data_IF_454402496539
#
_entry.id   IF_454402496539
#
_cell.length_a   1.000
_cell.length_b   1.000
_cell.length_c   1.000
_cell.angle_alpha   90.00
_cell.angle_beta   90.00
_cell.angle_gamma   90.00
#
_symmetry.space_group_name_H-M   'P 1'
#
loop_
_entity.id
_entity.type
_entity.pdbx_description
1 polymer ?
#
# COMPACT_ATOMS: atom_id res chain seq x y z
N UNK A 1 32.50 -4.39 -14.69
CA UNK A 1 31.22 -3.05 -14.98
C UNK A 1 30.18 -3.12 -14.24
N UNK A 2 29.58 -4.56 -14.82
CA UNK A 2 27.91 -4.75 -14.10
C UNK A 2 27.84 -4.80 -12.95
N UNK A 3 29.08 -5.45 -12.41
CA UNK A 3 28.84 -5.62 -11.29
C UNK A 3 28.71 -4.19 -10.16
N UNK A 4 29.37 -3.21 -10.46
CA UNK A 4 29.29 -1.77 -9.86
C UNK A 4 28.14 -1.52 -10.17
N UNK A 5 27.57 -1.39 -11.32
CA UNK A 5 25.99 -1.04 -11.37
C UNK A 5 25.34 -1.85 -10.88
N UNK A 6 25.24 -3.35 -10.26
CA UNK A 6 24.54 -3.45 -8.90
C UNK A 6 24.42 -2.98 -7.87
N UNK A 7 25.96 -3.17 -7.55
CA UNK A 7 26.20 -2.25 -6.18
C UNK A 7 25.34 -1.06 -6.38
N UNK A 8 25.54 0.00 -7.14
CA UNK A 8 25.00 1.18 -6.85
C UNK A 8 23.79 1.47 -7.14
N UNK A 9 22.69 0.49 -7.59
CA UNK A 9 21.58 0.40 -7.74
C UNK A 9 21.22 0.03 -6.39
N UNK A 10 21.88 -0.96 -5.74
CA UNK A 10 21.28 -1.77 -4.12
C UNK A 10 21.61 -0.54 -3.42
N UNK A 11 22.60 0.33 -3.18
CA UNK A 11 22.95 1.19 -2.75
C UNK A 11 21.84 2.41 -2.55
N UNK A 12 21.44 2.75 -4.11
CA UNK A 12 20.09 3.61 -3.87
C UNK A 12 19.21 3.02 -3.65
N UNK A 13 18.35 1.23 -3.22
CA UNK A 13 17.74 0.93 -2.88
C UNK A 13 18.15 1.07 -1.41
N UNK A 14 18.76 0.85 -0.94
CA UNK A 14 18.93 0.84 0.95
C UNK A 14 18.84 2.89 0.98
N UNK A 15 19.45 3.51 0.45
CA UNK A 15 19.20 4.44 0.45
C UNK A 15 17.76 5.01 0.74
N UNK A 16 16.83 4.80 -0.44
CA UNK A 16 15.63 5.15 -0.64
C UNK A 16 14.62 4.86 0.34
N UNK A 17 14.74 3.43 0.48
CA UNK A 17 14.30 2.35 1.61
C UNK A 17 14.38 3.36 3.14
N UNK A 18 15.38 3.61 3.39
CA UNK A 18 15.97 4.27 5.23
C UNK A 18 15.13 5.71 4.79
N UNK A 19 15.19 6.08 3.56
CA UNK A 19 14.55 7.76 3.31
C UNK A 19 12.75 7.30 3.50
N UNK A 20 12.43 6.49 2.99
CA UNK A 20 11.04 6.23 3.34
C UNK A 20 10.51 5.70 4.52
N UNK A 21 11.26 4.88 5.01
CA UNK A 21 11.33 4.74 6.25
C UNK A 21 11.33 5.94 7.63
N UNK A 22 11.77 6.73 7.48
CA UNK A 22 12.19 8.06 8.35
C UNK A 22 11.40 8.85 7.28
N UNK A 23 10.70 8.77 6.37
CA UNK A 23 9.53 10.16 6.04
C UNK A 23 8.76 9.30 6.98
N UNK A 24 8.17 8.29 6.87
CA UNK A 24 6.88 7.83 7.64
C UNK A 24 6.77 8.06 9.08
N UNK A 25 8.24 7.55 9.56
CA UNK A 25 8.43 7.05 11.08
C UNK A 25 8.53 9.23 11.74
N UNK A 26 8.63 9.98 10.87
CA UNK A 26 8.46 11.66 11.12
C UNK A 26 6.60 11.94 11.19
N UNK A 27 6.24 11.36 9.88
CA UNK A 27 5.23 11.36 10.30
C UNK A 27 4.03 11.05 11.42
N UNK A 28 3.94 9.22 11.90
CA UNK A 28 3.91 8.37 12.85
C UNK A 28 4.07 9.78 14.01
N UNK A 29 5.07 10.29 14.23
CA UNK A 29 5.23 11.40 15.74
C UNK A 29 4.66 12.89 15.64
N UNK A 30 3.67 13.01 14.57
CA UNK A 30 3.54 14.39 14.60
C UNK A 30 2.25 14.28 15.26
N UNK A 31 2.14 14.78 16.36
CA UNK A 31 1.07 15.53 17.10
C UNK A 31 0.17 16.44 16.63
N UNK A 32 -1.13 16.32 16.26
CA UNK A 32 -2.21 17.50 16.00
C UNK A 32 -2.91 17.00 14.64
N UNK A 33 -4.13 18.06 14.37
CA UNK A 33 -4.68 17.91 13.36
C UNK A 33 -3.93 19.09 11.90
N UNK A 34 -3.81 19.71 12.35
CA UNK A 34 -3.07 21.04 11.71
C UNK A 34 -1.60 20.60 11.36
N UNK A 35 -0.67 20.17 11.95
CA UNK A 35 0.54 19.99 12.13
C UNK A 35 0.78 18.54 11.25
N UNK A 36 -0.24 17.85 11.40
CA UNK A 36 -0.21 16.29 10.84
C UNK A 36 0.01 16.82 8.87
N UNK A 37 -1.32 17.71 8.82
CA UNK A 37 -1.96 17.95 7.73
C UNK A 37 -0.44 18.66 6.90
N UNK A 38 -0.09 19.80 7.55
CA UNK A 38 1.15 20.62 6.85
C UNK A 38 2.37 19.76 7.00
N UNK A 39 2.60 19.03 7.36
CA UNK A 39 4.02 17.87 7.64
C UNK A 39 3.13 17.09 6.55
N UNK A 40 2.35 16.21 6.17
CA UNK A 40 2.45 15.59 4.95
C UNK A 40 2.28 16.19 4.00
N UNK A 41 1.80 17.40 3.45
CA UNK A 41 1.96 18.45 2.27
C UNK A 41 3.72 18.27 2.21
N UNK A 42 4.25 18.73 3.38
CA UNK A 42 5.52 19.27 2.82
C UNK A 42 6.47 17.88 2.64
N UNK A 43 6.16 16.67 3.36
CA UNK A 43 6.73 15.76 3.17
C UNK A 43 6.59 14.59 1.94
N UNK A 44 5.50 15.14 1.12
CA UNK A 44 4.87 14.40 0.03
C UNK A 44 5.94 14.26 -1.24
N UNK A 45 6.55 15.13 -1.66
CA UNK A 45 6.89 15.43 -2.77
C UNK A 45 8.79 14.25 -2.03
N UNK A 46 9.38 14.55 -0.90
CA UNK A 46 10.21 13.71 -0.60
C UNK A 46 9.33 12.06 -0.52
N UNK A 47 8.68 11.79 0.26
CA UNK A 47 8.29 10.22 0.31
C UNK A 47 7.85 9.95 -1.23
N UNK A 48 7.44 10.38 -2.82
CA UNK A 48 7.29 9.90 -3.86
C UNK A 48 8.77 9.80 -4.63
N UNK A 49 9.81 10.76 -3.86
CA UNK A 49 11.37 11.03 -4.67
C UNK A 49 11.24 9.31 -4.02
N UNK A 50 11.49 8.98 -2.70
CA UNK A 50 11.86 7.79 -2.15
C UNK A 50 11.47 6.74 -2.90
N UNK A 51 10.08 6.78 -3.18
CA UNK A 51 9.38 5.37 -3.69
C UNK A 51 9.80 5.36 -5.42
N UNK A 52 9.89 6.72 -5.67
CA UNK A 52 10.76 6.49 -7.02
C UNK A 52 11.80 5.89 -6.87
N UNK A 53 12.95 6.14 -5.91
CA UNK A 53 14.22 5.70 -6.17
C UNK A 53 14.41 4.29 -5.90
N UNK A 54 13.16 3.58 -5.04
CA UNK A 54 12.89 2.32 -4.71
C UNK A 54 12.70 1.22 -6.29
N UNK A 55 11.71 1.99 -6.53
CA UNK A 55 11.26 1.58 -8.10
C UNK A 55 11.93 1.38 -9.19
N UNK A 56 12.80 2.17 -9.19
CA UNK A 56 13.58 2.30 -10.37
C UNK A 56 15.01 1.81 -10.22
N UNK A 57 15.46 1.70 -8.96
CA UNK A 57 16.57 0.87 -8.51
C UNK A 57 16.16 -0.91 -8.50
N UNK A 58 15.33 -0.83 -8.45
CA UNK A 58 14.74 -2.12 -8.10
C UNK A 58 15.41 -3.37 -9.01
N UNK A 59 15.07 -2.97 -10.50
CA UNK A 59 15.11 -4.15 -11.55
C UNK A 59 16.57 -4.02 -11.37
N UNK A 60 17.58 -3.62 -11.29
CA UNK A 60 18.84 -3.58 -11.28
C UNK A 60 19.83 -3.30 -9.61
N UNK A 61 19.12 -3.91 -9.26
CA UNK A 61 20.02 -4.34 -7.08
C UNK A 61 20.05 -6.11 -7.67
N UNK A 62 21.24 -6.31 -6.71
CA UNK A 62 21.60 -7.57 -6.55
C UNK A 62 20.56 -8.43 -6.54
N UNK A 63 20.91 -10.19 -7.07
CA UNK A 63 20.04 -10.97 -7.27
C UNK A 63 18.89 -11.50 -5.94
N UNK A 64 19.49 -11.00 -4.78
CA UNK A 64 18.74 -11.52 -3.29
C UNK A 64 17.63 -10.34 -3.10
N UNK A 65 17.97 -9.38 -3.75
CA UNK A 65 16.63 -8.31 -3.11
C UNK A 65 15.87 -8.16 -4.12
N UNK A 66 15.95 -8.87 -5.70
CA UNK A 66 14.97 -8.71 -6.76
C UNK A 66 13.96 -10.17 -6.20
N UNK A 67 14.87 -11.51 -5.78
CA UNK A 67 14.32 -12.11 -5.50
C UNK A 67 13.28 -12.04 -4.27
N UNK A 68 13.52 -11.66 -3.06
CA UNK A 68 12.65 -11.20 -2.16
C UNK A 68 11.74 -10.39 -2.38
N UNK A 69 11.63 -9.04 -3.17
CA UNK A 69 10.80 -8.58 -4.13
C UNK A 69 9.99 -8.69 -4.96
N UNK A 70 10.21 -9.85 -5.93
CA UNK A 70 10.25 -10.25 -7.34
C UNK A 70 9.50 -11.64 -6.70
N UNK A 71 8.90 -12.07 -5.63
CA UNK A 71 8.74 -13.62 -5.20
C UNK A 71 6.86 -13.38 -5.87
N UNK A 72 6.56 -14.94 -5.99
CA UNK A 72 5.04 -14.61 -6.46
C UNK A 72 3.68 -14.09 -4.87
N UNK A 73 4.96 -14.43 -4.04
CA UNK A 73 3.61 -13.61 -2.42
C UNK A 73 3.59 -11.82 -2.66
N UNK A 74 4.70 -11.21 -3.38
CA UNK A 74 4.73 -9.99 -3.52
C UNK A 74 3.91 -10.10 -4.99
N UNK A 75 4.02 -10.33 -6.13
CA UNK A 75 3.14 -10.36 -7.58
C UNK A 75 1.66 -10.47 -7.06
N UNK A 76 1.47 -11.43 -6.06
CA UNK A 76 -0.39 -11.50 -5.63
C UNK A 76 -0.58 -10.35 -4.69
N UNK A 77 0.28 -10.08 -3.64
CA UNK A 77 0.14 -8.37 -3.25
C UNK A 77 -0.47 -7.55 -3.93
N UNK A 78 0.72 -7.37 -4.81
CA UNK A 78 0.71 -6.11 -6.17
C UNK A 78 -0.92 -5.94 -7.02
N UNK A 79 -1.42 -7.63 -7.36
CA UNK A 79 -2.45 -7.71 -7.94
C UNK A 79 -3.51 -7.35 -6.89
N UNK A 80 -3.79 -7.66 -5.67
CA UNK A 80 -4.90 -6.92 -4.88
C UNK A 80 -4.92 -5.66 -4.35
N UNK A 81 -3.40 -5.23 -4.15
CA UNK A 81 -3.19 -3.54 -4.05
C UNK A 81 -4.21 -2.20 -4.32
N UNK A 82 -4.39 -2.34 -5.67
CA UNK A 82 -5.43 -1.66 -6.09
C UNK A 82 -6.84 -1.39 -5.42
N UNK A 83 -7.26 -2.89 -5.25
CA UNK A 83 -8.83 -2.88 -4.58
C UNK A 83 -8.58 -2.92 -3.10
N UNK A 84 -7.45 -3.47 -2.94
CA UNK A 84 -7.44 -2.62 -1.16
C UNK A 84 -7.54 -1.26 -1.01
N UNK A 85 -6.48 -0.76 -1.81
CA UNK A 85 -6.61 0.82 -1.69
C UNK A 85 -7.92 1.87 -1.66
N UNK A 86 -8.66 1.34 -2.96
CA UNK A 86 -9.85 1.75 -3.19
C UNK A 86 -10.70 1.43 -2.12
N UNK A 87 -10.96 0.11 -1.53
CA UNK A 87 -11.80 -0.33 -0.12
C UNK A 87 -11.78 0.36 0.86
N UNK A 88 -10.47 0.17 1.39
CA UNK A 88 -9.82 0.99 2.90
C UNK A 88 -10.37 2.23 3.24
N UNK A 89 -10.48 3.22 2.38
CA UNK A 89 -10.76 4.30 2.81
C UNK A 89 -12.31 4.49 2.89
N UNK A 90 -13.05 3.91 2.10
CA UNK A 90 -14.62 3.84 1.94
C UNK A 90 -15.43 2.63 3.28
N UNK A 91 -14.60 1.76 3.49
CA UNK A 91 -14.55 1.11 4.92
C UNK A 91 -14.81 1.33 6.21
N UNK A 92 -13.28 2.41 5.72
CA UNK A 92 -13.05 3.40 7.39
C UNK A 92 -14.26 4.06 7.29
N UNK A 93 -14.54 5.03 6.65
CA UNK A 93 -15.56 6.31 7.24
C UNK A 93 -16.95 5.06 7.26
N UNK A 94 -17.36 3.96 6.99
CA UNK A 94 -18.93 3.26 6.60
C UNK A 94 -18.87 2.65 8.12
N UNK A 95 -17.55 2.15 8.67
CA UNK A 95 -17.08 1.61 10.59
C UNK A 95 -17.37 2.98 11.54
N UNK A 96 -16.91 4.20 11.30
CA UNK A 96 -17.03 4.75 11.85
C UNK A 96 -18.50 5.38 11.90
N UNK A 97 -19.63 5.63 10.89
CA UNK A 97 -20.61 5.77 10.55
C UNK A 97 -21.67 5.35 11.59
N UNK A 98 -20.79 3.71 11.42
CA UNK A 98 -21.25 2.69 12.17
C UNK A 98 -21.63 2.33 13.59
N UNK A 99 -20.44 3.17 14.10
CA UNK A 99 -19.72 3.11 15.10
C UNK A 99 -19.88 1.56 15.90
N UNK A 100 -18.60 0.76 14.89
CA UNK A 100 -17.97 0.05 14.72
C UNK A 100 -16.65 -0.27 14.59
N UNK A 101 -15.76 -0.77 15.81
CA UNK A 101 -16.23 -1.40 17.29
C UNK A 101 -17.10 -0.29 17.88
N UNK A 102 -17.87 -0.84 18.80
CA UNK A 102 -18.15 0.06 19.96
C UNK A 102 -17.28 1.13 20.59
N UNK A 103 -17.70 2.75 20.77
CA UNK A 103 -16.62 3.57 21.51
C UNK A 103 -17.28 4.36 22.44
N UNK A 104 -16.98 4.51 23.31
CA UNK A 104 -17.05 5.48 24.29
C UNK A 104 -17.25 7.22 23.97
N UNK A 105 -16.19 7.74 23.33
CA UNK A 105 -16.45 8.54 22.80
C UNK A 105 -16.82 8.77 21.46
N UNK A 106 -17.49 10.10 21.01
CA UNK A 106 -17.92 10.07 19.79
C UNK A 106 -16.58 10.81 18.90
N UNK A 107 -15.58 10.73 19.59
CA UNK A 107 -14.57 10.94 18.70
C UNK A 107 -12.88 10.11 19.02
N UNK A 108 -13.34 8.74 19.01
CA UNK A 108 -12.58 7.70 19.44
C UNK A 108 -11.23 7.89 18.98
N UNK A 109 -10.93 8.18 17.88
CA UNK A 109 -9.64 8.24 17.10
C UNK A 109 -8.57 9.52 17.47
N UNK A 110 -9.91 10.70 17.93
CA UNK A 110 -8.89 11.92 18.75
C UNK A 110 -8.50 11.73 19.77
N UNK A 111 -9.12 10.89 21.14
CA UNK A 111 -8.67 10.78 22.36
C UNK A 111 -8.05 10.02 22.56
N UNK A 112 -7.70 8.90 21.27
CA UNK A 112 -6.75 7.82 21.79
C UNK A 112 -7.56 6.71 22.43
N UNK A 113 -8.42 6.75 22.05
CA UNK A 113 -9.05 5.44 23.08
C UNK A 113 -8.56 4.57 22.54
N UNK A 114 -8.44 3.23 23.98
CA UNK A 114 -7.74 2.15 23.60
C UNK A 114 -8.67 0.85 24.39
N UNK A 115 -9.37 -0.04 24.01
CA UNK A 115 -8.43 -0.76 22.83
C UNK A 115 -9.59 -0.17 21.45
N UNK A 116 -9.97 0.58 21.60
CA UNK A 116 -11.23 0.43 20.22
C UNK A 116 -10.28 0.91 19.39
N UNK A 117 -8.94 1.79 19.11
CA UNK A 117 -8.14 2.37 18.25
C UNK A 117 -7.63 0.73 17.24
N UNK A 118 -7.16 0.01 18.25
CA UNK A 118 -6.67 -1.59 17.72
C UNK A 118 -7.59 -2.09 17.30
N UNK A 119 -8.73 -2.34 17.56
CA UNK A 119 -9.68 -3.60 17.26
C UNK A 119 -10.37 -2.37 15.85
N UNK A 120 -10.59 -1.69 15.80
CA UNK A 120 -10.59 -0.61 14.35
C UNK A 120 -9.44 -0.85 13.18
N UNK A 121 -8.68 -0.68 13.41
CA UNK A 121 -7.58 -0.83 12.88
C UNK A 121 -7.59 -2.60 12.11
N UNK A 122 -7.57 -3.09 13.30
CA UNK A 122 -7.67 -4.38 12.82
C UNK A 122 -8.81 -4.86 11.75
N UNK A 123 -9.92 -3.96 11.96
CA UNK A 123 -11.36 -4.24 11.11
C UNK A 123 -11.01 -3.92 10.04
N UNK A 124 -10.40 -2.84 9.99
CA UNK A 124 -10.21 -1.96 8.41
C UNK A 124 -9.56 -2.79 7.61
N UNK A 125 -8.34 -3.00 8.21
CA UNK A 125 -7.32 -4.18 7.69
C UNK A 125 -7.84 -5.27 7.01
N UNK A 126 -8.39 -6.12 8.05
CA UNK A 126 -8.90 -7.35 7.56
C UNK A 126 -10.24 -7.41 6.63
N UNK A 127 -10.88 -6.47 6.73
CA UNK A 127 -12.16 -6.31 5.96
C UNK A 127 -11.76 -6.00 4.36
N UNK A 128 -10.64 -4.87 4.78
CA UNK A 128 -10.42 -4.67 3.10
C UNK A 128 -9.31 -5.19 2.71
N UNK A 129 -8.76 -6.37 2.73
CA UNK A 129 -8.18 -7.17 2.50
C UNK A 129 -8.99 -8.32 1.70
N UNK A 130 -10.07 -8.73 2.37
CA UNK A 130 -10.73 -9.83 2.44
C UNK A 130 -11.79 -9.45 1.04
N UNK A 131 -11.88 -8.53 1.23
CA UNK A 131 -12.99 -7.33 0.11
C UNK A 131 -12.26 -7.26 -1.51
N UNK A 132 -10.55 -6.69 -1.20
CA UNK A 132 -10.12 -7.00 -2.19
C UNK A 132 -9.85 -8.08 -2.45
N UNK A 133 -8.85 -9.37 -1.36
CA UNK A 133 -8.93 -10.43 -2.57
C UNK A 133 -10.72 -10.90 -3.32
N UNK A 134 -12.03 -10.87 -2.65
CA UNK A 134 -12.98 -10.88 -3.11
C UNK A 134 -13.34 -10.87 -4.49
N UNK A 135 -12.88 -9.09 -4.68
CA UNK A 135 -13.35 -8.15 -5.60
C UNK A 135 -12.05 -9.21 -6.97
N UNK A 136 -10.60 -9.40 -6.78
CA UNK A 136 -9.81 -9.85 -7.28
C UNK A 136 -10.24 -11.08 -7.93
N UNK A 137 -10.69 -11.83 -7.05
CA UNK A 137 -11.02 -13.40 -7.96
C UNK A 137 -12.20 -13.35 -8.08
N UNK A 138 -13.57 -13.05 -8.46
CA UNK A 138 -14.47 -12.84 -8.79
C UNK A 138 -15.33 -12.16 -9.61
N UNK A 139 -14.35 -11.03 -10.14
CA UNK A 139 -14.55 -9.39 -10.85
C UNK A 139 -13.43 -10.04 -12.04
N UNK A 140 -12.54 -9.71 -11.09
CA UNK A 140 -11.19 -8.36 -12.14
C UNK A 140 -11.06 -10.27 -13.03
N UNK A 141 -10.67 -11.15 -12.61
CA UNK A 141 -9.97 -12.67 -13.36
C UNK A 141 -10.70 -12.76 -13.86
N UNK A 142 -12.67 -13.20 -13.73
CA UNK A 142 -13.15 -13.35 -14.94
C UNK A 142 -13.20 -12.33 -15.94
N UNK A 143 -13.17 -11.30 -15.53
CA UNK A 143 -13.21 -10.34 -16.22
C UNK A 143 -12.23 -10.19 -17.52
N UNK A 144 -11.20 -10.23 -16.68
CA UNK A 144 -9.98 -10.43 -17.44
C UNK A 144 -9.90 -11.65 -18.52
N UNK A 145 -10.09 -12.57 -18.15
CA UNK A 145 -10.30 -13.77 -18.56
C UNK A 145 -10.78 -13.93 -19.96
N UNK A 146 -12.23 -13.37 -19.73
CA UNK A 146 -13.71 -12.76 -20.99
C UNK A 146 -13.03 -11.96 -21.56
N UNK A 147 -12.30 -10.62 -21.51
CA UNK A 147 -11.73 -9.91 -22.26
C UNK A 147 -10.74 -10.64 -23.88
N UNK A 148 -9.66 -11.38 -22.59
CA UNK A 148 -8.48 -12.13 -23.32
C UNK A 148 -9.39 -13.01 -24.39
N UNK A 149 -10.43 -13.88 -24.24
CA UNK A 149 -10.80 -14.92 -25.23
C UNK A 149 -11.69 -13.64 -26.10
N UNK A 150 -12.14 -12.71 -25.97
CA UNK A 150 -13.16 -11.64 -26.77
C UNK A 150 -11.44 -11.58 -27.78
N UNK A 151 -10.50 -10.42 -27.24
CA UNK A 151 -9.54 -10.37 -28.39
C UNK A 151 -8.76 -11.28 -29.25
N UNK A 152 -8.19 -12.71 -28.52
CA UNK A 152 -7.64 -13.47 -29.05
C UNK A 152 -8.89 -14.01 -30.43
N UNK A 153 -9.59 -14.12 -30.36
CA UNK A 153 -10.79 -14.90 -31.23
C UNK A 153 -10.92 -13.37 -32.52
N UNK A 154 -10.53 -12.37 -32.01
CA UNK A 154 -10.56 -11.22 -33.39
C UNK A 154 -9.17 -11.31 -33.88
N UNK A 155 -8.28 -11.60 -33.80
CA UNK A 155 -6.74 -11.77 -34.25
C UNK A 155 -6.81 -13.23 -35.26
N UNK A 156 -7.82 -13.82 -35.15
CA UNK A 156 -7.36 -15.60 -35.63
C UNK A 156 -8.77 -15.13 -37.16
N UNK A 157 -10.04 -14.25 -37.23
CA UNK A 157 -10.38 -13.75 -38.13
C UNK A 157 -10.06 -13.27 -39.05
#
# INVERSE_FOLDING_TARGET
>A
RKWLWQGAATLVFCVSLYGMLRVIRAQAYTSGQAAMQAAQMMRRPLLCLTIAGLMLSLPFAVRPVRFLMGNRVMGWLAAISMNYYLLHQNLAVHLKRLHIPPSVSNEPNRVGEQPWQNQYMALCFGLSLLGAILITLLIEKPCAWALKKLFTRKQKA
#
